data_IF_772588747286
#
_entry.id   IF_772588747286
#
_cell.length_a   1.000
_cell.length_b   1.000
_cell.length_c   1.000
_cell.angle_alpha   90.00
_cell.angle_beta   90.00
_cell.angle_gamma   90.00
#
_symmetry.space_group_name_H-M   'P 1'
#
loop_
_entity.id
_entity.type
_entity.pdbx_description
1 polymer ?
#
# COMPACT_ATOMS: atom_id res chain seq x y z
N UNK A 1 74.26 4.59 -31.67
CA UNK A 1 73.65 3.54 -31.18
C UNK A 1 72.88 3.70 -30.33
N UNK A 2 71.46 3.83 -30.90
CA UNK A 2 69.88 2.71 -31.09
C UNK A 2 69.44 2.44 -29.69
N UNK A 3 68.50 2.78 -29.46
CA UNK A 3 67.69 1.47 -29.29
C UNK A 3 67.52 0.38 -27.88
N UNK A 4 66.84 0.85 -27.27
CA UNK A 4 65.11 0.01 -27.48
C UNK A 4 63.88 0.48 -26.25
N UNK A 5 63.10 1.15 -26.30
CA UNK A 5 61.99 1.27 -25.44
C UNK A 5 61.66 0.09 -25.02
N UNK A 6 61.10 0.13 -23.66
CA UNK A 6 60.26 -0.89 -23.45
C UNK A 6 58.82 -0.35 -22.20
N UNK A 7 58.05 0.29 -23.45
CA UNK A 7 56.26 0.69 -23.15
C UNK A 7 55.89 -0.46 -22.05
N UNK A 8 55.52 -0.96 -21.18
CA UNK A 8 54.50 -2.46 -20.76
C UNK A 8 53.21 -1.62 -20.95
N UNK A 9 52.65 -1.71 -22.12
CA UNK A 9 51.09 -1.61 -22.33
C UNK A 9 50.18 -2.16 -21.38
N UNK A 10 49.47 -2.06 -19.97
CA UNK A 10 49.02 -2.91 -18.98
C UNK A 10 47.05 -1.89 -19.79
N UNK A 11 46.58 -3.63 -20.53
CA UNK A 11 45.57 -3.20 -20.80
C UNK A 11 45.44 -3.78 -20.01
N UNK A 12 43.75 -2.91 -19.02
CA UNK A 12 43.12 -2.57 -18.32
C UNK A 12 41.62 -3.89 -19.40
N UNK A 13 41.68 -4.66 -19.27
CA UNK A 13 40.11 -5.24 -19.77
C UNK A 13 39.05 -4.87 -18.50
N UNK A 14 37.79 -4.11 -18.95
CA UNK A 14 37.25 -3.87 -18.58
C UNK A 14 35.69 -5.21 -18.77
N UNK A 15 35.90 -6.54 -17.56
CA UNK A 15 35.04 -6.88 -17.47
C UNK A 15 33.95 -6.26 -16.98
N UNK A 16 32.80 -6.06 -17.98
CA UNK A 16 31.67 -5.50 -17.56
C UNK A 16 30.71 -7.18 -17.55
N UNK A 17 30.55 -7.12 -15.80
CA UNK A 17 29.51 -8.74 -15.59
C UNK A 17 28.18 -8.04 -16.10
N UNK A 18 27.25 -8.64 -17.31
CA UNK A 18 26.35 -7.84 -17.22
C UNK A 18 25.59 -9.23 -16.61
N UNK A 19 25.10 -8.88 -15.34
CA UNK A 19 24.18 -9.61 -14.49
C UNK A 19 22.99 -9.92 -15.17
N UNK A 20 23.10 -11.06 -15.53
CA UNK A 20 21.36 -11.87 -15.92
C UNK A 20 20.55 -11.22 -15.29
N UNK A 21 19.82 -10.44 -15.61
CA UNK A 21 18.12 -9.70 -15.20
C UNK A 21 17.81 -11.42 -14.41
N UNK A 22 17.50 -11.25 -12.79
CA UNK A 22 16.83 -12.63 -12.29
C UNK A 22 15.65 -13.09 -12.79
N UNK A 23 15.02 -13.71 -13.06
CA UNK A 23 13.50 -13.93 -13.40
C UNK A 23 12.41 -13.30 -12.25
N UNK A 24 11.29 -12.97 -12.78
CA UNK A 24 10.80 -12.35 -11.88
C UNK A 24 10.26 -13.18 -10.66
N UNK A 25 10.24 -12.93 -9.49
CA UNK A 25 9.51 -13.77 -8.67
C UNK A 25 8.42 -14.73 -8.88
N UNK A 26 8.33 -15.97 -8.27
CA UNK A 26 7.57 -16.57 -8.67
C UNK A 26 6.04 -15.62 -8.44
N UNK A 27 5.26 -15.89 -8.88
CA UNK A 27 3.69 -15.45 -8.41
C UNK A 27 3.45 -16.36 -7.55
N UNK A 28 3.36 -16.08 -6.12
CA UNK A 28 2.08 -16.67 -4.70
C UNK A 28 0.96 -16.85 -5.39
N UNK A 29 0.53 -17.93 -5.75
CA UNK A 29 -1.75 -17.45 -5.79
C UNK A 29 -1.64 -17.12 -4.19
N UNK A 30 -1.79 -15.48 -4.15
CA UNK A 30 -1.69 -14.62 -3.22
C UNK A 30 -3.24 -14.41 -3.28
N UNK A 31 -4.15 -15.01 -2.49
CA UNK A 31 -5.35 -14.54 -2.32
C UNK A 31 -6.16 -12.90 -2.37
N UNK A 32 -4.79 -12.63 -2.76
CA UNK A 32 -4.62 -10.91 -2.57
C UNK A 32 -5.05 -10.64 -3.89
N UNK A 33 -5.81 -8.95 -3.88
CA UNK A 33 -6.26 -8.39 -5.47
C UNK A 33 -4.76 -7.53 -5.25
N UNK A 34 -4.82 -7.18 -6.45
CA UNK A 34 -3.06 -6.02 -6.53
C UNK A 34 -3.47 -4.85 -5.95
N UNK A 35 -4.93 -4.63 -6.07
CA UNK A 35 -5.60 -3.19 -5.61
C UNK A 35 -6.64 -3.60 -4.20
N UNK A 36 -6.51 -2.56 -3.52
CA UNK A 36 -7.59 -2.35 -2.45
C UNK A 36 -8.44 -1.49 -3.41
N UNK A 37 -10.07 -1.57 -2.77
CA UNK A 37 -10.93 -1.20 -3.52
C UNK A 37 -11.79 -0.70 -2.50
N UNK A 38 -12.87 0.09 -2.57
CA UNK A 38 -13.31 0.13 -1.67
C UNK A 38 -15.00 -0.76 -1.57
N UNK A 39 -15.16 -1.41 -2.14
CA UNK A 39 -16.16 -2.33 -2.12
C UNK A 39 -15.83 -3.61 -1.36
N UNK A 40 -14.06 -3.90 -1.19
CA UNK A 40 -13.59 -4.94 -0.52
C UNK A 40 -14.16 -5.31 1.26
N UNK A 41 -14.53 -3.94 1.56
CA UNK A 41 -15.07 -3.89 2.85
C UNK A 41 -16.70 -4.33 2.99
N UNK A 42 -17.31 -4.47 1.71
CA UNK A 42 -18.84 -4.72 2.02
C UNK A 42 -18.78 -6.41 2.08
N UNK A 43 -17.97 -7.44 1.92
CA UNK A 43 -18.25 -8.86 1.78
C UNK A 43 -16.56 -9.15 2.42
N UNK A 44 -16.52 -9.81 3.45
CA UNK A 44 -15.13 -10.87 3.59
C UNK A 44 -15.28 -12.15 2.88
N UNK A 45 -14.49 -12.69 1.77
CA UNK A 45 -14.80 -13.60 1.33
C UNK A 45 -14.62 -14.99 2.52
N UNK A 46 -15.22 -16.19 1.85
CA UNK A 46 -15.14 -17.46 2.91
C UNK A 46 -13.72 -17.92 3.42
N UNK A 47 -12.50 -17.03 2.32
CA UNK A 47 -11.24 -17.80 2.44
C UNK A 47 -10.32 -17.06 3.41
N UNK A 48 -10.73 -15.16 3.15
CA UNK A 48 -10.24 -14.31 4.28
C UNK A 48 -10.70 -14.71 5.63
N UNK A 49 -12.34 -15.08 5.49
CA UNK A 49 -12.96 -15.31 6.84
C UNK A 49 -12.04 -15.98 7.89
N UNK A 50 -11.53 -17.32 7.17
CA UNK A 50 -10.84 -18.09 8.04
C UNK A 50 -9.41 -17.84 8.76
N UNK A 51 -8.91 -15.96 8.19
CA UNK A 51 -8.34 -15.61 8.98
C UNK A 51 -8.59 -14.37 10.04
N UNK A 52 -9.81 -14.50 9.96
CA UNK A 52 -10.26 -13.15 10.49
C UNK A 52 -10.21 -12.93 12.30
N UNK A 53 -9.65 -11.75 12.13
CA UNK A 53 -9.11 -12.10 14.05
C UNK A 53 -9.52 -9.86 14.17
N UNK A 54 -10.01 -9.94 15.39
CA UNK A 54 -10.23 -8.56 16.23
C UNK A 54 -9.53 -8.71 17.53
N UNK A 55 -8.96 -7.62 17.75
CA UNK A 55 -8.29 -7.12 18.84
C UNK A 55 -8.27 -5.69 19.62
N UNK A 56 -9.09 -5.57 20.74
CA UNK A 56 -9.70 -4.62 21.15
C UNK A 56 -8.25 -3.55 21.78
N UNK A 57 -7.20 -4.03 21.86
CA UNK A 57 -5.73 -3.35 22.16
C UNK A 57 -5.12 -2.44 21.05
N UNK A 58 -5.96 -2.99 19.27
CA UNK A 58 -5.33 -2.07 18.35
C UNK A 58 -6.85 -1.04 17.80
N UNK A 59 -6.81 0.00 16.70
CA UNK A 59 -7.46 0.54 16.38
C UNK A 59 -8.21 -0.01 15.35
N UNK A 60 -7.92 -1.20 14.55
CA UNK A 60 -8.31 -1.98 14.21
C UNK A 60 -9.93 -2.35 14.28
N UNK A 61 -11.01 -2.20 13.63
CA UNK A 61 -12.47 -3.13 13.95
C UNK A 61 -11.88 -4.91 13.68
N UNK A 62 -11.16 -5.39 12.71
CA UNK A 62 -10.68 -6.59 12.14
C UNK A 62 -9.47 -6.72 11.16
N UNK A 63 -9.05 -7.61 11.11
CA UNK A 63 -8.05 -7.88 9.76
C UNK A 63 -8.17 -9.27 9.59
N UNK A 64 -7.94 -9.63 8.42
CA UNK A 64 -7.63 -10.66 7.62
C UNK A 64 -6.19 -10.73 6.98
N UNK A 65 -6.16 -11.86 6.61
CA UNK A 65 -5.02 -12.80 5.76
C UNK A 65 -3.93 -13.27 6.90
N UNK A 66 -2.46 -13.25 6.00
CA UNK A 66 -0.97 -14.33 6.81
C UNK A 66 -0.53 -13.20 7.48
N UNK A 67 0.84 -13.73 8.15
CA UNK A 67 1.76 -13.40 8.09
C UNK A 67 2.73 -12.76 7.52
N UNK A 68 2.86 -11.18 7.51
CA UNK A 68 3.50 -10.36 6.54
C UNK A 68 2.30 -10.02 5.65
N UNK A 69 1.53 -10.37 5.51
CA UNK A 69 0.20 -9.68 4.63
C UNK A 69 -1.05 -9.53 5.04
N UNK A 70 -0.92 -8.71 6.03
CA UNK A 70 -2.46 -8.72 6.40
C UNK A 70 -3.13 -7.22 6.00
N UNK A 71 -4.32 -7.61 6.00
CA UNK A 71 -5.51 -6.32 5.37
C UNK A 71 -6.24 -6.28 6.99
N UNK A 72 -6.63 -5.03 6.73
CA UNK A 72 -6.62 -4.24 8.30
C UNK A 72 -8.16 -3.26 8.37
N UNK A 73 -8.94 -3.42 8.53
CA UNK A 73 -10.16 -2.38 8.70
C UNK A 73 -10.11 -1.43 9.65
N UNK A 74 -10.67 -0.26 9.44
CA UNK A 74 -10.54 1.19 9.99
C UNK A 74 -11.77 1.28 10.06
N UNK A 75 -12.38 2.37 11.12
CA UNK A 75 -13.49 3.35 11.04
C UNK A 75 -12.23 4.48 11.25
N UNK A 76 -12.67 6.01 10.30
CA UNK A 76 -11.83 6.68 10.15
C UNK A 76 -12.87 7.95 10.12
N UNK A 77 -12.73 9.09 10.94
CA UNK A 77 -13.12 10.34 10.50
C UNK A 77 -11.77 11.43 9.98
N UNK A 78 -12.76 12.63 9.62
CA UNK A 78 -11.86 13.66 9.28
C UNK A 78 -12.64 14.85 8.34
N UNK A 79 -11.90 15.85 8.37
CA UNK A 79 -12.22 17.14 7.04
C UNK A 79 -12.09 16.92 6.05
N UNK A 80 -12.61 17.42 4.98
CA UNK A 80 -12.60 17.69 3.67
C UNK A 80 -12.19 19.41 3.71
N UNK A 81 -11.81 19.42 2.39
CA UNK A 81 -10.94 20.64 1.97
C UNK A 81 -11.78 21.89 2.47
N UNK A 82 -13.25 22.04 2.38
CA UNK A 82 -14.20 23.64 3.20
C UNK A 82 -14.38 23.21 4.82
N UNK A 83 -13.61 22.42 5.31
CA UNK A 83 -13.86 22.05 6.64
C UNK A 83 -14.95 20.96 7.55
N UNK A 84 -15.75 20.78 6.56
CA UNK A 84 -17.06 20.10 6.63
C UNK A 84 -16.34 18.49 7.50
N UNK A 85 -16.77 18.07 8.72
CA UNK A 85 -16.66 16.54 9.23
C UNK A 85 -16.94 15.47 8.17
N UNK A 86 -16.31 14.41 7.96
CA UNK A 86 -15.94 13.65 7.13
C UNK A 86 -16.11 12.01 7.57
N UNK A 87 -16.52 11.24 8.06
CA UNK A 87 -16.55 9.55 8.55
C UNK A 87 -16.49 8.69 7.68
N UNK A 88 -15.87 7.91 7.96
CA UNK A 88 -16.03 6.47 6.82
C UNK A 88 -15.84 4.74 7.28
N UNK A 89 -15.02 4.15 6.84
CA UNK A 89 -14.76 2.67 6.72
C UNK A 89 -14.00 2.40 5.63
N UNK A 90 -12.88 1.99 5.92
CA UNK A 90 -11.43 1.72 5.05
C UNK A 90 -10.61 0.27 5.57
N UNK A 91 -10.70 -0.22 4.47
CA UNK A 91 -9.29 -1.19 4.17
C UNK A 91 -7.95 -0.22 3.76
N UNK A 92 -6.80 -1.26 4.65
CA UNK A 92 -5.78 -1.23 4.51
C UNK A 92 -4.74 -2.35 4.50
N UNK A 93 -3.54 -2.09 3.51
CA UNK A 93 -2.85 -3.18 3.03
C UNK A 93 -1.57 -2.08 2.82
N UNK A 94 -0.18 -2.93 3.92
CA UNK A 94 0.71 -2.36 4.11
C UNK A 94 0.64 -0.68 3.92
N UNK A 95 0.96 0.27 2.98
CA UNK A 95 1.05 1.34 2.88
C UNK A 95 -0.25 2.12 2.35
N UNK A 96 -0.78 1.22 1.53
CA UNK A 96 -2.10 1.75 1.03
C UNK A 96 -3.59 1.56 1.22
N UNK A 97 -4.67 2.10 0.94
CA UNK A 97 -5.83 1.13 1.29
C UNK A 97 -7.02 2.04 0.27
N UNK A 98 -8.01 1.36 0.70
CA UNK A 98 -9.34 1.97 -0.32
C UNK A 98 -10.37 1.91 0.87
N UNK A 99 -11.57 3.05 0.17
CA UNK A 99 -13.15 2.51 1.40
C UNK A 99 -13.98 3.58 0.81
N UNK A 100 -14.59 3.75 1.58
CA UNK A 100 -15.85 4.82 1.37
C UNK A 100 -15.97 5.64 2.69
N UNK A 101 -16.18 7.01 2.15
CA UNK A 101 -16.43 8.41 3.32
C UNK A 101 -17.99 8.08 3.29
N UNK A 102 -18.54 8.84 3.76
CA UNK A 102 -20.09 9.23 4.07
C UNK A 102 -20.01 10.77 4.61
N UNK A 103 -20.29 11.73 3.86
CA UNK A 103 -20.72 13.19 4.23
C UNK A 103 -22.31 12.78 4.57
N UNK A 104 -23.26 14.00 5.23
CA UNK A 104 -24.25 13.85 5.35
C UNK A 104 -25.61 13.55 4.09
N UNK A 105 -24.86 13.20 2.99
CA UNK A 105 -25.75 13.03 1.86
C UNK A 105 -25.13 12.25 0.41
N UNK A 106 -24.05 12.09 0.76
CA UNK A 106 -23.19 10.73 -0.18
C UNK A 106 -22.10 10.16 0.07
N UNK A 107 -22.28 8.69 0.02
CA UNK A 107 -20.95 8.36 0.00
C UNK A 107 -19.67 8.39 -1.14
N UNK A 108 -18.50 8.52 -0.92
CA UNK A 108 -17.76 9.07 -1.48
C UNK A 108 -16.14 7.84 -1.35
N UNK A 109 -16.21 6.94 -2.47
CA UNK A 109 -15.16 6.45 -2.27
C UNK A 109 -13.79 7.14 -2.89
N UNK A 110 -12.87 6.39 -1.77
CA UNK A 110 -11.49 6.98 -1.83
C UNK A 110 -10.33 6.04 -1.49
N UNK A 111 -9.08 6.54 -2.09
CA UNK A 111 -7.88 5.67 -1.89
C UNK A 111 -7.50 5.83 -0.83
N UNK A 112 -6.30 5.80 0.05
CA UNK A 112 -6.13 6.50 1.03
C UNK A 112 -4.61 5.77 1.21
N UNK A 113 -3.03 6.43 1.70
CA UNK A 113 -2.30 6.54 2.14
C UNK A 113 -2.02 6.55 3.32
N UNK A 114 -1.09 6.09 4.32
CA UNK A 114 -0.51 6.40 5.80
C UNK A 114 0.37 7.33 5.42
N UNK A 115 0.03 8.63 6.09
CA UNK A 115 1.42 9.60 6.70
C UNK A 115 1.96 9.96 7.63
N UNK A 116 0.89 8.77 8.76
CA UNK A 116 1.39 8.95 9.81
C UNK A 116 0.93 7.83 10.90
N UNK A 117 0.99 7.72 11.83
CA UNK A 117 1.09 6.69 12.82
C UNK A 117 -0.67 6.98 13.28
N UNK A 118 -1.97 6.50 12.85
CA UNK A 118 -3.09 6.91 12.65
C UNK A 118 -3.82 8.38 12.16
N UNK A 119 -2.69 8.29 10.89
CA UNK A 119 -3.27 8.76 9.99
C UNK A 119 -2.61 9.19 8.71
N UNK A 120 -3.97 9.14 8.09
CA UNK A 120 -3.97 9.12 6.62
C UNK A 120 -4.48 10.30 5.29
N UNK A 121 -4.00 10.16 4.63
CA UNK A 121 -4.22 11.12 3.55
C UNK A 121 -5.15 10.49 2.58
N UNK A 122 -6.63 10.78 2.49
CA UNK A 122 -6.76 10.19 1.56
C UNK A 122 -7.62 10.85 -0.19
N UNK A 123 -8.05 10.77 -0.76
CA UNK A 123 -7.96 10.95 -2.45
C UNK A 123 -9.47 10.66 -3.18
N UNK A 124 -10.36 11.13 -3.79
CA UNK A 124 -11.53 11.05 -4.44
C UNK A 124 -10.85 10.57 -6.04
N UNK A 125 -11.89 10.12 -6.75
CA UNK A 125 -11.75 10.37 -8.18
C UNK A 125 -11.65 11.55 -8.67
N UNK A 126 -12.53 12.05 -7.87
CA UNK A 126 -12.46 13.79 -8.82
C UNK A 126 -11.56 14.75 -8.33
N UNK A 127 -10.03 14.11 -7.51
CA UNK A 127 -9.15 14.41 -6.86
C UNK A 127 -8.95 15.56 -5.91
N UNK A 128 -10.34 15.53 -5.45
CA UNK A 128 -10.88 15.83 -3.92
C UNK A 128 -9.66 15.26 -2.64
N UNK A 129 -9.03 16.03 -1.89
CA UNK A 129 -8.38 15.26 -0.93
C UNK A 129 -8.71 15.58 0.67
N UNK A 130 -8.81 14.69 1.88
CA UNK A 130 -9.30 14.52 2.58
C UNK A 130 -8.26 14.32 4.13
N UNK A 131 -8.15 14.88 5.15
CA UNK A 131 -6.59 14.45 6.24
C UNK A 131 -8.24 13.24 6.85
N UNK A 132 -7.95 11.77 7.38
CA UNK A 132 -8.30 11.12 8.01
C UNK A 132 -7.54 10.78 9.15
N UNK A 133 -8.00 10.69 10.47
CA UNK A 133 -7.35 9.97 11.91
C UNK A 133 -8.07 8.36 11.61
N UNK A 134 -7.71 7.77 12.34
CA UNK A 134 -8.33 6.15 12.82
C UNK A 134 -9.55 6.50 14.07
N UNK A 135 -10.14 5.92 14.56
CA UNK A 135 -11.04 5.93 15.54
C UNK A 135 -10.62 5.52 16.52
#
# INVERSE_FOLDING_TARGET
>A
MSKNYFILFLLFTFYSCEKASAPPPPQINTFYKPVITADDRKTITPEEAKTYHVNKTYHYEYRTGNSGNYEYNYDVKGINATGDSVFGNINVQGKYGAGILTDTVAEIEINTEWIAYGKLKAVDKKGNEYNLIVK
#
